data_IF_707487132391
#
_entry.id   IF_707487132391
#
_cell.length_a   1.000
_cell.length_b   1.000
_cell.length_c   1.000
_cell.angle_alpha   90.00
_cell.angle_beta   90.00
_cell.angle_gamma   90.00
#
_symmetry.space_group_name_H-M   'P 1'
#
loop_
_entity.id
_entity.type
_entity.pdbx_description
1 polymer ?
#
# COMPACT_ATOMS: atom_id res chain seq x y z
N UNK A 1 -11.19 16.28 -7.62
CA UNK A 1 -10.58 16.65 -6.25
C UNK A 1 -10.91 17.36 -5.20
N UNK A 2 -11.08 16.76 -4.01
CA UNK A 2 -11.53 17.77 -2.72
C UNK A 2 -10.40 17.93 -1.71
N UNK A 3 -10.56 18.84 -0.88
CA UNK A 3 -9.59 19.92 0.12
C UNK A 3 -10.17 19.70 1.25
N UNK A 4 -9.95 19.05 2.36
CA UNK A 4 -10.44 19.58 4.22
C UNK A 4 -9.34 19.37 5.10
N UNK A 5 -9.68 19.45 6.29
CA UNK A 5 -8.77 19.45 7.63
C UNK A 5 -9.53 18.32 8.29
N UNK A 6 -8.78 17.47 8.93
CA UNK A 6 -9.48 16.66 9.56
C UNK A 6 -8.08 15.98 10.81
N UNK A 7 -8.55 14.84 11.89
CA UNK A 7 -7.63 14.50 12.73
C UNK A 7 -7.35 13.50 12.56
N UNK A 8 -6.12 13.27 12.93
CA UNK A 8 -5.40 11.53 12.72
C UNK A 8 -6.06 11.05 13.67
N UNK A 9 -6.50 9.76 13.37
CA UNK A 9 -7.32 9.09 14.48
C UNK A 9 -6.59 7.44 14.69
N UNK A 10 -7.00 7.00 15.71
CA UNK A 10 -6.03 5.70 15.81
C UNK A 10 -7.33 4.68 16.31
N UNK A 11 -7.50 2.88 16.01
CA UNK A 11 -8.25 2.36 16.40
C UNK A 11 -7.70 1.48 17.70
N UNK A 12 -8.84 1.83 18.66
CA UNK A 12 -8.64 1.47 20.03
C UNK A 12 -8.54 0.07 20.52
N UNK A 13 -9.12 -0.47 19.84
CA UNK A 13 -9.19 -2.11 20.20
C UNK A 13 -8.44 -3.12 19.08
N UNK A 14 -8.86 -2.73 17.63
CA UNK A 14 -7.69 -3.11 16.78
C UNK A 14 -6.93 -3.09 16.14
N UNK A 15 -6.60 -1.19 16.50
CA UNK A 15 -5.40 -0.39 16.19
C UNK A 15 -4.31 -0.73 16.91
N UNK A 16 -4.39 -1.38 18.14
CA UNK A 16 -3.70 -0.83 19.38
C UNK A 16 -2.51 -2.54 19.20
N UNK A 17 -2.87 -3.48 18.58
CA UNK A 17 -2.17 -4.46 18.02
C UNK A 17 -0.99 -4.47 16.95
N UNK A 18 -1.21 -2.93 16.10
CA UNK A 18 -0.88 -2.68 14.51
C UNK A 18 -0.39 -1.42 14.37
N UNK A 19 -0.31 -0.39 15.70
CA UNK A 19 -0.39 1.04 15.41
C UNK A 19 -1.07 1.78 14.87
N UNK A 20 -2.01 1.39 14.15
CA UNK A 20 -2.57 1.78 13.03
C UNK A 20 -3.57 3.07 13.80
N UNK A 21 -3.23 4.05 12.18
CA UNK A 21 -3.53 5.28 12.72
C UNK A 21 -4.33 5.68 10.98
N UNK A 22 -5.34 6.49 11.39
CA UNK A 22 -5.68 6.84 9.83
C UNK A 22 -6.68 8.42 10.12
N UNK A 23 -7.00 8.37 8.91
CA UNK A 23 -8.46 9.67 8.45
C UNK A 23 -9.60 9.37 8.14
N UNK A 24 -10.50 9.67 8.37
CA UNK A 24 -11.76 9.62 8.03
C UNK A 24 -12.17 10.30 6.80
N UNK A 25 -13.12 9.71 5.89
CA UNK A 25 -13.48 10.30 4.59
C UNK A 25 -14.83 10.37 4.64
N UNK A 26 -15.33 11.39 4.98
CA UNK A 26 -16.59 11.56 4.63
C UNK A 26 -17.73 10.52 3.86
N UNK A 27 -18.35 10.07 3.88
CA UNK A 27 -19.91 9.65 2.83
C UNK A 27 -19.79 10.40 1.53
N UNK A 28 -20.17 11.97 1.78
CA UNK A 28 -20.07 13.37 0.86
C UNK A 28 -18.76 13.52 0.14
N UNK A 29 -17.69 13.43 1.08
CA UNK A 29 -16.65 13.37 0.61
C UNK A 29 -15.68 12.28 -0.65
N UNK A 30 -15.87 10.86 -0.16
CA UNK A 30 -15.93 9.97 -0.33
C UNK A 30 -16.94 9.86 -2.24
N UNK A 31 -18.09 10.69 -2.10
CA UNK A 31 -18.76 10.86 -3.19
C UNK A 31 -18.51 11.40 -4.53
N UNK A 32 -17.79 12.78 -3.87
CA UNK A 32 -17.00 13.66 -4.65
C UNK A 32 -15.97 13.18 -5.42
N UNK A 33 -15.03 11.98 -4.70
CA UNK A 33 -13.87 11.54 -5.11
C UNK A 33 -14.46 10.54 -6.43
N UNK A 34 -15.39 9.55 -6.10
CA UNK A 34 -15.67 8.23 -6.92
C UNK A 34 -17.33 8.49 -6.45
N UNK A 35 -18.37 8.89 -7.09
CA UNK A 35 -19.64 8.50 -7.30
C UNK A 35 -19.90 6.92 -7.46
N UNK A 36 -20.65 6.59 -6.26
CA UNK A 36 -21.56 5.28 -6.32
C UNK A 36 -20.71 4.47 -5.92
N UNK A 37 -19.34 4.49 -5.60
CA UNK A 37 -18.74 3.77 -4.82
C UNK A 37 -19.13 3.24 -3.69
N UNK A 38 -18.97 1.74 -3.44
CA UNK A 38 -19.30 1.21 -1.93
C UNK A 38 -18.18 0.19 -1.70
N UNK A 39 -17.12 0.22 -2.64
CA UNK A 39 -15.72 -0.73 -2.46
C UNK A 39 -14.67 -0.02 -2.78
N UNK A 40 -13.62 -0.11 -1.87
CA UNK A 40 -11.84 0.31 -1.88
C UNK A 40 -11.49 1.17 -3.20
N UNK A 41 -10.66 2.11 -3.62
CA UNK A 41 -10.55 2.28 -4.46
C UNK A 41 -9.28 3.39 -4.20
N UNK A 42 -8.75 3.78 -5.10
CA UNK A 42 -7.04 4.79 -5.04
C UNK A 42 -7.14 5.97 -4.58
N UNK A 43 -6.08 6.51 -4.26
CA UNK A 43 -6.43 8.37 -4.38
C UNK A 43 -4.97 8.30 -4.37
N UNK A 44 -4.38 9.63 -4.83
CA UNK A 44 -3.56 10.48 -4.70
C UNK A 44 -3.37 11.84 -4.66
N UNK A 45 -2.46 12.52 -3.74
CA UNK A 45 -2.63 13.53 -3.17
C UNK A 45 -1.84 14.18 -2.27
N UNK A 46 -2.27 15.22 -1.39
CA UNK A 46 -1.35 15.39 -0.44
C UNK A 46 -1.92 15.35 1.05
N UNK A 47 -0.74 15.60 2.29
CA UNK A 47 -1.21 15.27 3.35
C UNK A 47 -0.45 16.20 3.49
N UNK A 48 -1.17 17.33 4.23
CA UNK A 48 0.08 18.07 4.75
C UNK A 48 0.87 18.95 3.10
N UNK A 49 2.30 18.51 3.55
CA UNK A 49 3.46 18.93 2.27
C UNK A 49 3.79 17.61 1.71
N UNK A 50 3.17 16.29 2.60
CA UNK A 50 3.83 15.12 2.18
C UNK A 50 2.60 14.66 1.09
N UNK A 51 3.50 14.19 -0.24
CA UNK A 51 2.93 14.04 -1.85
C UNK A 51 2.32 12.06 -1.50
N UNK A 52 1.48 11.64 -2.17
CA UNK A 52 0.77 10.41 -1.83
C UNK A 52 -0.43 10.17 -2.62
N UNK A 53 0.37 8.59 -3.84
CA UNK A 53 -0.16 7.96 -4.74
C UNK A 53 -0.61 6.90 -4.29
N UNK A 54 -1.33 6.22 -5.70
CA UNK A 54 -2.12 4.74 -5.29
C UNK A 54 -2.24 3.97 -4.05
N UNK A 55 -2.77 5.53 -2.66
CA UNK A 55 -3.28 4.68 -1.55
C UNK A 55 -4.83 4.10 -1.93
N UNK A 56 -5.10 2.85 -1.15
CA UNK A 56 -6.30 2.71 -1.04
C UNK A 56 -6.84 3.14 0.00
N UNK A 57 -8.19 3.44 -0.03
CA UNK A 57 -9.59 3.37 0.64
C UNK A 57 -9.43 2.56 1.76
N UNK A 58 -10.40 2.77 2.23
CA UNK A 58 -11.16 1.15 3.05
C UNK A 58 -12.48 1.94 3.01
N UNK A 59 -13.57 0.71 2.87
CA UNK A 59 -15.11 1.04 3.20
C UNK A 59 -15.26 0.56 4.65
N UNK A 60 -16.14 1.47 5.31
CA UNK A 60 -16.71 1.01 6.66
C UNK A 60 -17.70 0.46 6.53
N UNK A 61 -18.65 0.10 5.76
CA UNK A 61 -19.92 -0.10 5.49
C UNK A 61 -21.31 1.11 5.66
N UNK A 62 -21.14 2.41 6.36
CA UNK A 62 -21.87 3.31 6.37
C UNK A 62 -21.91 4.28 4.87
N UNK A 63 -20.57 3.99 4.14
CA UNK A 63 -20.56 4.89 2.98
C UNK A 63 -19.43 5.81 3.38
N UNK A 64 -18.62 6.21 4.64
CA UNK A 64 -17.41 6.05 5.22
C UNK A 64 -16.47 5.68 4.47
N UNK A 65 -15.20 6.50 4.42
CA UNK A 65 -14.06 5.51 4.03
C UNK A 65 -12.91 5.71 5.31
N UNK A 66 -11.92 5.17 5.17
CA UNK A 66 -10.71 5.41 6.25
C UNK A 66 -9.42 5.15 4.70
N UNK A 67 -8.90 6.10 5.22
CA UNK A 67 -7.21 6.16 4.66
C UNK A 67 -6.11 6.22 5.75
N UNK A 68 -5.81 4.71 5.69
CA UNK A 68 -4.55 4.77 6.58
C UNK A 68 -3.26 5.78 6.73
N UNK A 69 -2.81 6.20 7.66
CA UNK A 69 -1.83 6.70 8.03
C UNK A 69 -0.41 5.56 8.18
N UNK A 70 0.00 4.97 7.38
CA UNK A 70 1.44 3.87 7.86
C UNK A 70 2.26 4.80 8.46
N UNK A 71 3.26 3.88 8.95
CA UNK A 71 4.81 4.24 9.47
C UNK A 71 5.76 5.73 8.96
N UNK A 72 5.66 5.82 7.68
CA UNK A 72 6.66 6.24 6.50
C UNK A 72 5.56 7.77 6.63
N UNK A 73 4.45 7.61 6.07
CA UNK A 73 3.24 8.73 6.02
C UNK A 73 3.51 9.27 7.39
N UNK A 74 3.37 8.73 8.79
CA UNK A 74 3.60 9.26 10.06
C UNK A 74 5.23 10.12 10.37
N UNK A 75 6.04 9.15 9.84
CA UNK A 75 7.32 9.96 10.12
C UNK A 75 7.15 11.19 9.38
N UNK A 76 7.43 10.94 7.62
CA UNK A 76 7.68 12.26 6.80
C UNK A 76 6.44 13.10 7.28
N UNK A 77 5.24 13.38 7.88
CA UNK A 77 4.21 14.46 8.67
C UNK A 77 4.66 14.72 10.02
N UNK A 78 5.47 14.35 10.79
CA UNK A 78 5.84 14.40 11.88
C UNK A 78 4.70 14.29 12.82
N UNK A 79 3.44 14.02 12.60
CA UNK A 79 2.12 13.71 13.49
C UNK A 79 2.11 12.54 13.81
N UNK A 80 1.01 12.90 14.72
CA UNK A 80 0.30 11.49 15.34
C UNK A 80 -1.24 11.79 15.59
N UNK A 81 -1.81 10.61 16.26
CA UNK A 81 -3.17 10.65 16.56
C UNK A 81 -3.47 12.19 17.73
N UNK A 82 -4.68 12.82 17.26
CA UNK A 82 -5.13 13.85 18.15
C UNK A 82 -4.46 15.15 16.92
N UNK A 83 -3.43 14.73 16.13
CA UNK A 83 -3.02 15.81 15.22
C UNK A 83 -4.18 16.45 14.27
N UNK A 84 -4.78 17.69 13.67
CA UNK A 84 -5.06 17.94 12.70
C UNK A 84 -4.02 17.88 11.11
N UNK A 85 -4.54 17.68 10.52
CA UNK A 85 -4.11 17.42 9.27
C UNK A 85 -5.39 18.04 7.93
N UNK A 86 -3.99 18.86 6.94
CA UNK A 86 -5.21 19.65 5.29
C UNK A 86 -4.71 18.37 4.69
N UNK A 87 -5.74 17.54 3.90
CA UNK A 87 -5.88 17.05 3.01
C UNK A 87 -6.66 17.13 1.83
N UNK A 88 -5.67 16.96 0.60
CA UNK A 88 -6.21 16.71 -0.28
C UNK A 88 -6.15 15.67 -1.22
N UNK A 89 -7.66 15.18 -1.81
CA UNK A 89 -7.54 13.92 -2.68
C UNK A 89 -7.86 13.93 -3.77
N UNK A 90 -7.90 13.47 -4.88
CA UNK A 90 -8.20 12.75 -5.97
C UNK A 90 -8.01 10.98 -5.99
N UNK A 91 -9.12 11.06 -6.89
CA UNK A 91 -9.06 9.30 -7.17
C UNK A 91 -8.16 9.51 -8.22
N UNK A 92 -7.15 7.72 -7.78
CA UNK A 92 -6.18 7.34 -8.69
C UNK A 92 -6.44 6.60 -9.34
N UNK A 93 -6.78 6.73 -10.57
CA UNK A 93 -7.52 5.51 -11.47
C UNK A 93 -6.00 4.80 -12.52
N UNK A 94 -4.69 5.68 -12.27
CA UNK A 94 -3.87 5.38 -12.78
C UNK A 94 -2.99 3.98 -12.89
N UNK A 95 -2.11 3.55 -13.74
CA UNK A 95 -1.95 1.62 -13.78
C UNK A 95 -1.08 1.62 -12.85
N UNK A 96 -0.84 0.38 -12.05
CA UNK A 96 0.06 0.30 -10.92
C UNK A 96 1.06 0.04 -11.80
N UNK A 97 2.28 0.70 -11.42
CA UNK A 97 3.77 0.43 -12.32
C UNK A 97 4.54 -0.91 -11.82
N UNK A 98 4.47 -1.62 -11.96
CA UNK A 98 5.32 -2.87 -11.68
C UNK A 98 6.98 -3.00 -12.19
N UNK A 99 7.74 -3.16 -10.67
CA UNK A 99 9.49 -3.49 -11.40
C UNK A 99 9.46 -3.93 -12.77
N UNK A 100 9.93 -3.70 -13.14
CA UNK A 100 10.38 -3.89 -14.87
C UNK A 100 11.39 -5.15 -14.84
N UNK A 101 12.29 -4.92 -13.64
CA UNK A 101 13.16 -5.79 -13.78
C UNK A 101 12.97 -7.26 -13.21
N UNK A 102 11.65 -7.29 -12.25
CA UNK A 102 11.05 -8.35 -11.64
C UNK A 102 9.91 -8.75 -13.08
N UNK A 103 9.87 -8.29 -13.70
CA UNK A 103 8.19 -8.39 -15.05
C UNK A 103 9.16 -9.57 -15.82
N UNK A 104 10.45 -8.91 -15.62
CA UNK A 104 11.70 -9.48 -16.83
C UNK A 104 12.35 -11.23 -16.68
N UNK A 105 12.51 -10.92 -15.34
CA UNK A 105 12.72 -12.18 -14.71
C UNK A 105 11.57 -13.02 -14.82
N UNK A 106 10.13 -13.11 -14.06
CA UNK A 106 9.29 -13.34 -14.39
C UNK A 106 9.08 -14.30 -15.53
N UNK A 107 9.34 -13.60 -16.50
CA UNK A 107 8.89 -13.85 -18.20
C UNK A 107 9.87 -15.58 -17.98
N UNK A 108 11.02 -15.75 -17.69
CA UNK A 108 11.82 -16.42 -17.79
C UNK A 108 11.13 -18.09 -16.41
N UNK A 109 10.18 -18.09 -15.73
CA UNK A 109 9.78 -18.57 -14.85
C UNK A 109 8.60 -18.93 -14.53
N UNK A 110 7.60 -19.51 -15.64
CA UNK A 110 6.15 -19.76 -15.47
C UNK A 110 5.31 -19.82 -14.92
N UNK A 111 6.28 -20.78 -13.65
CA UNK A 111 5.01 -20.79 -12.81
C UNK A 111 5.13 -19.63 -11.47
N UNK A 112 6.15 -18.63 -11.08
CA UNK A 112 6.74 -17.41 -10.80
C UNK A 112 5.33 -16.50 -11.34
N UNK A 113 5.67 -16.81 -12.80
CA UNK A 113 4.91 -15.57 -13.52
C UNK A 113 3.21 -15.71 -13.05
N UNK A 114 2.67 -17.26 -13.19
CA UNK A 114 1.62 -17.35 -13.36
C UNK A 114 0.51 -17.08 -12.01
N UNK A 115 1.71 -17.49 -10.88
CA UNK A 115 1.73 -17.06 -9.13
C UNK A 115 1.45 -15.29 -9.03
N UNK A 116 2.19 -14.81 -9.63
CA UNK A 116 1.96 -13.63 -9.59
C UNK A 116 1.05 -12.67 -10.20
N UNK A 117 0.36 -13.18 -11.34
CA UNK A 117 -0.96 -12.60 -12.26
C UNK A 117 -2.13 -12.88 -11.16
N UNK A 118 -1.49 -13.84 -10.35
CA UNK A 118 -3.54 -14.51 -9.65
C UNK A 118 -3.37 -13.14 -8.60
N UNK A 119 -1.94 -13.19 -8.32
CA UNK A 119 -2.24 -12.12 -6.67
C UNK A 119 -2.91 -11.03 -7.01
N UNK A 120 -3.83 -10.08 -6.21
CA UNK A 120 -4.07 -8.81 -6.14
C UNK A 120 -3.10 -7.84 -6.87
N UNK A 121 -4.12 -7.07 -7.25
CA UNK A 121 -2.52 -5.51 -7.72
C UNK A 121 -1.73 -5.39 -6.86
N UNK A 122 -2.99 -5.03 -5.28
CA UNK A 122 -2.24 -4.76 -4.12
C UNK A 122 -0.86 -5.17 -3.92
N UNK A 123 -0.71 -6.37 -3.74
CA UNK A 123 0.30 -7.68 -3.48
C UNK A 123 1.43 -7.85 -4.57
N UNK A 124 0.38 -7.57 -5.77
CA UNK A 124 2.03 -7.30 -6.97
C UNK A 124 2.54 -6.09 -6.70
N UNK A 125 2.19 -5.42 -6.22
CA UNK A 125 2.46 -3.51 -5.70
C UNK A 125 3.85 -3.75 -4.65
N UNK A 126 3.30 -4.84 -3.30
CA UNK A 126 4.19 -4.78 -2.47
C UNK A 126 5.46 -5.51 -2.53
N UNK A 127 5.64 -6.61 -3.75
CA UNK A 127 7.10 -6.89 -4.33
C UNK A 127 7.80 -6.39 -4.85
N UNK A 128 6.97 -5.40 -5.77
CA UNK A 128 7.27 -4.40 -7.15
C UNK A 128 8.27 -3.63 -6.20
N UNK A 129 7.38 -2.58 -4.90
CA UNK A 129 8.29 -1.90 -4.89
C UNK A 129 9.22 -1.97 -3.39
N UNK A 130 9.11 -2.99 -3.01
CA UNK A 130 10.24 -3.67 -1.99
C UNK A 130 11.33 -3.46 -2.75
N UNK A 131 11.52 -4.23 -4.07
CA UNK A 131 12.52 -4.63 -4.64
C UNK A 131 12.92 -3.35 -5.46
N UNK A 132 12.29 -2.22 -5.93
CA UNK A 132 12.84 -1.19 -6.39
C UNK A 132 13.31 0.32 -4.98
N UNK A 133 12.93 -0.47 -3.64
CA UNK A 133 13.26 0.26 -2.30
C UNK A 133 15.10 -0.07 -2.16
N UNK A 134 15.37 -1.44 -3.15
CA UNK A 134 16.41 -1.79 -2.96
C UNK A 134 17.67 -0.66 -3.26
N UNK A 135 18.78 -0.06 -2.22
CA UNK A 135 19.68 1.08 -2.42
C UNK A 135 21.10 0.31 -3.30
N UNK A 136 21.29 -0.64 -3.77
CA UNK A 136 22.16 -1.83 -4.68
C UNK A 136 21.70 -2.45 -5.52
N UNK A 137 22.38 -2.38 -6.73
CA UNK A 137 21.73 -3.86 -7.25
C UNK A 137 22.29 -5.23 -6.69
N UNK A 138 22.85 -5.45 -6.20
CA UNK A 138 23.21 -6.96 -5.57
C UNK A 138 21.80 -7.38 -4.32
N UNK A 139 21.42 -6.20 -3.78
CA UNK A 139 20.17 -6.10 -2.96
C UNK A 139 18.77 -6.61 -3.78
N UNK A 140 18.97 -5.79 -4.77
CA UNK A 140 17.45 -5.72 -5.95
C UNK A 140 17.80 -7.57 -6.44
N UNK A 141 18.61 -7.48 -6.36
CA UNK A 141 19.11 -9.17 -7.46
C UNK A 141 18.42 -10.25 -6.41
N UNK A 142 18.94 -9.81 -5.20
CA UNK A 142 18.31 -10.98 -4.29
C UNK A 142 17.14 -10.71 -3.94
N UNK A 143 16.53 -9.56 -4.13
CA UNK A 143 15.27 -9.55 -4.13
C UNK A 143 14.39 -10.49 -4.90
N UNK A 144 14.74 -10.23 -5.74
CA UNK A 144 13.87 -10.46 -6.85
C UNK A 144 14.17 -12.16 -7.08
N UNK A 145 15.35 -13.13 -6.72
CA UNK A 145 15.67 -14.27 -6.57
C UNK A 145 14.65 -14.65 -5.51
N UNK A 146 14.39 -13.83 -4.44
CA UNK A 146 13.44 -14.61 -3.53
C UNK A 146 12.04 -14.61 -3.65
N UNK A 147 11.59 -13.14 -4.33
CA UNK A 147 9.85 -13.27 -5.08
C UNK A 147 10.32 -14.23 -5.74
N UNK A 148 10.81 -14.69 -6.89
CA UNK A 148 10.53 -15.64 -7.58
C UNK A 148 10.08 -17.52 -7.30
N UNK A 149 11.47 -17.62 -6.14
CA UNK A 149 11.18 -18.63 -5.31
C UNK A 149 10.27 -18.61 -4.55
N UNK A 150 9.59 -17.97 -3.86
CA UNK A 150 8.41 -17.65 -2.69
C UNK A 150 7.36 -17.52 -3.85
N UNK A 151 7.02 -17.24 -5.20
CA UNK A 151 5.73 -17.25 -6.16
C UNK A 151 5.90 -18.77 -6.35
N UNK A 152 6.82 -19.33 -6.89
CA UNK A 152 6.96 -20.46 -7.44
C UNK A 152 6.57 -21.60 -6.09
N UNK A 153 6.48 -21.07 -4.61
CA UNK A 153 6.14 -21.95 -3.38
C UNK A 153 5.13 -21.42 -3.00
N UNK A 154 4.17 -20.45 -4.00
CA UNK A 154 2.60 -19.86 -3.30
C UNK A 154 3.28 -19.39 -2.11
N UNK A 155 4.26 -18.60 -2.15
CA UNK A 155 3.80 -17.72 -0.70
C UNK A 155 3.55 -16.36 -1.35
N UNK A 156 2.87 -15.83 -0.19
CA UNK A 156 2.70 -14.36 -0.27
C UNK A 156 3.81 -13.73 0.33
N UNK A 157 3.93 -12.51 -0.12
CA UNK A 157 4.83 -11.27 0.45
C UNK A 157 5.48 -11.31 2.17
N UNK A 158 4.11 -11.78 2.61
CA UNK A 158 4.67 -12.07 4.75
C UNK A 158 5.01 -13.29 5.15
N UNK A 159 4.52 -14.17 4.36
CA UNK A 159 5.39 -15.53 3.96
C UNK A 159 6.91 -16.07 3.98
N UNK A 160 6.82 -15.21 2.68
CA UNK A 160 8.32 -15.01 1.97
C UNK A 160 9.39 -14.21 2.95
N UNK A 161 8.96 -12.67 3.56
CA UNK A 161 9.50 -12.11 4.38
C UNK A 161 9.90 -13.19 5.99
N UNK A 162 9.13 -13.83 6.19
CA UNK A 162 9.16 -14.67 7.53
C UNK A 162 10.12 -15.37 7.36
N UNK A 163 9.91 -16.32 6.65
CA UNK A 163 10.98 -17.71 5.57
C UNK A 163 12.50 -17.39 5.84
N UNK A 164 12.41 -15.97 4.99
CA UNK A 164 13.90 -15.43 4.86
C UNK A 164 14.42 -15.10 6.26
N UNK A 165 13.68 -14.98 7.46
CA UNK A 165 15.02 -14.57 8.80
C UNK A 165 14.58 -16.20 9.28
N UNK A 166 14.09 -17.05 8.93
CA UNK A 166 14.65 -18.33 9.87
C UNK A 166 15.50 -19.08 8.93
N UNK A 167 16.21 -18.70 7.60
CA UNK A 167 17.47 -18.70 7.25
C UNK A 167 18.45 -18.31 7.66
N UNK A 168 18.39 -16.93 8.47
CA UNK A 168 19.60 -16.32 9.21
C UNK A 168 19.88 -17.03 10.32
N UNK A 169 19.62 -17.30 10.88
CA UNK A 169 20.38 -18.14 11.71
C UNK A 169 21.50 -19.16 11.81
#
# INVERSE_FOLDING_TARGET
>A
MISFITTIQKFDKKGEKTGWTYIEISASQAHKLKPKTKVAFRVKGTLDAHSISQVATIPMGDGNFILAINGTMRKALGKKQGDKIKVTLQADDSKIVLSHDLMTCLKDEPLALAAFKKLPGSHQKYFSRWIESAKTAATKTKRIVMTIEALSKKMDFGEMLRSSRKNTV
#
